data_IF_404045020659
#
_entry.id   IF_404045020659
#
_cell.length_a   1.000
_cell.length_b   1.000
_cell.length_c   1.000
_cell.angle_alpha   90.00
_cell.angle_beta   90.00
_cell.angle_gamma   90.00
#
_symmetry.space_group_name_H-M   'P 1'
#
loop_
_entity.id
_entity.type
_entity.pdbx_description
1 polymer ?
#
# COMPACT_ATOMS: atom_id res chain seq x y z
N UNK A 1 -8.56 -10.32 32.55
CA UNK A 1 -9.63 -9.27 32.56
C UNK A 1 -10.89 -9.81 33.29
N UNK A 2 -11.79 -11.27 33.10
CA UNK A 2 -12.74 -11.35 33.29
C UNK A 2 -12.29 -11.51 34.73
N UNK A 3 -11.79 -12.08 35.42
CA UNK A 3 -11.33 -12.21 36.82
C UNK A 3 -11.45 -11.01 37.58
N UNK A 4 -11.14 -10.00 37.42
CA UNK A 4 -10.85 -8.48 38.07
C UNK A 4 -12.67 -8.61 38.05
N UNK A 5 -13.25 -8.27 36.84
CA UNK A 5 -14.56 -7.96 36.67
C UNK A 5 -15.48 -8.95 37.42
N UNK A 6 -15.04 -10.28 37.90
CA UNK A 6 -15.86 -11.02 38.94
C UNK A 6 -15.72 -10.05 40.01
N UNK A 7 -13.98 -10.00 40.69
CA UNK A 7 -14.30 -9.07 41.71
C UNK A 7 -14.74 -7.82 42.07
N UNK A 8 -15.03 -7.24 41.38
CA UNK A 8 -15.78 -6.09 41.22
C UNK A 8 -16.81 -6.33 41.41
N UNK A 9 -17.90 -6.87 40.90
CA UNK A 9 -19.21 -7.32 40.98
C UNK A 9 -19.19 -7.90 42.11
N UNK A 10 -18.62 -8.90 42.79
CA UNK A 10 -18.91 -9.86 43.78
C UNK A 10 -18.90 -8.20 45.01
N UNK A 11 -17.69 -7.46 45.11
CA UNK A 11 -17.62 -5.74 46.29
C UNK A 11 -18.54 -4.85 45.78
N UNK A 12 -19.05 -4.85 45.07
CA UNK A 12 -20.62 -3.98 44.56
C UNK A 12 -21.86 -4.56 45.37
N UNK A 13 -21.81 -6.21 45.30
CA UNK A 13 -22.96 -7.04 45.59
C UNK A 13 -22.86 -7.16 47.08
N UNK A 14 -21.88 -6.83 47.64
CA UNK A 14 -21.55 -7.01 48.87
C UNK A 14 -21.60 -5.40 49.82
N UNK A 15 -21.07 -4.84 49.41
CA UNK A 15 -21.73 -3.10 49.47
C UNK A 15 -22.82 -2.72 49.12
N UNK A 16 -22.98 -3.14 48.31
CA UNK A 16 -24.83 -2.90 48.64
C UNK A 16 -25.80 -4.00 49.49
N UNK A 17 -25.22 -4.58 50.33
CA UNK A 17 -25.92 -5.58 51.52
C UNK A 17 -25.40 -4.94 52.72
N UNK A 18 -24.51 -4.11 52.58
CA UNK A 18 -24.08 -3.27 53.80
C UNK A 18 -23.17 -4.39 54.60
N UNK A 19 -22.76 -5.06 53.92
CA UNK A 19 -21.33 -5.59 54.40
C UNK A 19 -19.78 -4.85 55.27
N UNK A 20 -19.50 -3.98 54.55
CA UNK A 20 -18.84 -2.99 54.37
C UNK A 20 -18.79 -1.43 54.87
N UNK A 21 -18.45 -1.22 55.82
CA UNK A 21 -18.58 0.29 56.62
C UNK A 21 -18.15 1.54 55.24
N UNK A 22 -17.25 1.55 54.19
CA UNK A 22 -17.11 2.39 53.41
C UNK A 22 -16.87 1.10 51.85
N UNK A 23 -16.73 1.96 50.76
CA UNK A 23 -16.42 1.43 49.76
C UNK A 23 -14.73 1.17 49.48
N UNK A 24 -14.08 2.35 50.06
CA UNK A 24 -12.49 2.13 50.65
C UNK A 24 -12.34 0.50 50.63
N UNK A 25 -12.83 -0.05 51.76
CA UNK A 25 -13.17 -0.99 52.68
C UNK A 25 -13.18 -2.23 51.80
N UNK A 26 -14.14 -2.60 51.08
CA UNK A 26 -14.05 -3.57 49.97
C UNK A 26 -13.32 -3.37 49.17
N UNK A 27 -13.33 -2.55 48.43
CA UNK A 27 -11.95 -2.13 47.81
C UNK A 27 -10.47 -3.01 48.18
N UNK A 28 -10.20 -2.78 48.89
CA UNK A 28 -9.22 -3.44 50.09
C UNK A 28 -9.22 -4.77 50.30
N UNK A 29 -10.58 -5.14 50.96
CA UNK A 29 -10.95 -6.47 51.00
C UNK A 29 -10.91 -7.58 49.38
N UNK A 30 -11.15 -7.00 48.32
CA UNK A 30 -11.80 -7.74 47.15
C UNK A 30 -10.17 -7.23 46.41
N UNK A 31 -8.99 -6.82 47.03
CA UNK A 31 -7.73 -5.81 46.28
C UNK A 31 -7.90 -5.24 45.02
N UNK A 32 -9.23 -4.66 44.47
CA UNK A 32 -9.20 -3.89 43.83
C UNK A 32 -9.23 -2.63 43.60
N UNK A 33 -8.85 -1.38 42.72
CA UNK A 33 -8.80 -0.29 42.88
C UNK A 33 -10.22 0.86 43.49
N UNK A 34 -10.05 1.42 44.12
CA UNK A 34 -11.52 1.85 44.90
C UNK A 34 -11.77 2.97 43.86
N UNK A 35 -11.23 3.63 43.21
CA UNK A 35 -11.46 4.29 42.08
C UNK A 35 -12.13 3.28 40.89
N UNK A 36 -11.90 2.27 40.13
CA UNK A 36 -12.82 1.70 39.72
C UNK A 36 -13.89 1.25 40.57
N UNK A 37 -14.05 0.58 41.45
CA UNK A 37 -15.05 -0.03 42.47
C UNK A 37 -15.61 0.74 42.33
N UNK A 38 -15.56 2.69 42.72
CA UNK A 38 -16.37 3.83 42.45
C UNK A 38 -17.16 3.69 41.57
N UNK A 39 -16.62 3.82 40.37
CA UNK A 39 -16.78 4.33 38.65
C UNK A 39 -17.70 3.25 38.21
N UNK A 40 -17.60 2.04 38.96
CA UNK A 40 -18.57 0.16 38.41
C UNK A 40 -19.68 0.78 39.12
N UNK A 41 -19.75 1.09 40.38
CA UNK A 41 -21.02 1.55 41.10
C UNK A 41 -22.10 2.86 40.52
N UNK A 42 -21.22 4.04 39.73
CA UNK A 42 -21.68 4.84 39.11
C UNK A 42 -22.09 4.62 37.58
N UNK A 43 -21.86 3.46 37.42
CA UNK A 43 -22.69 2.97 36.13
C UNK A 43 -21.23 3.05 34.65
N UNK A 44 -20.24 2.69 35.01
CA UNK A 44 -19.16 2.83 34.42
C UNK A 44 -19.73 1.22 34.08
N UNK A 45 -19.31 1.26 32.45
CA UNK A 45 -19.54 -0.22 32.08
C UNK A 45 -18.36 -1.54 31.43
N UNK A 46 -18.35 -2.50 31.60
CA UNK A 46 -16.59 -3.06 31.97
C UNK A 46 -16.58 -3.49 30.14
N UNK A 47 -15.17 -2.86 30.05
CA UNK A 47 -14.94 -2.55 28.45
C UNK A 47 -13.65 -3.62 28.56
N UNK A 48 -13.83 -5.19 28.04
CA UNK A 48 -12.79 -5.81 28.15
C UNK A 48 -11.97 -5.69 27.44
N UNK A 49 -12.28 -5.36 25.94
CA UNK A 49 -11.39 -4.64 25.13
C UNK A 49 -11.25 -3.37 24.76
N UNK A 50 -10.64 -2.72 25.52
CA UNK A 50 -10.57 -1.21 24.82
C UNK A 50 -9.67 -1.99 23.30
N UNK A 51 -10.53 -1.31 22.15
CA UNK A 51 -9.56 -1.38 20.83
C UNK A 51 -9.33 -0.09 20.58
N UNK A 52 -7.67 0.01 20.28
CA UNK A 52 -7.31 1.23 20.37
C UNK A 52 -8.31 2.08 18.73
N UNK A 53 -8.44 3.00 18.91
CA UNK A 53 -9.19 3.65 18.39
C UNK A 53 -8.69 4.17 16.97
N UNK A 54 -8.00 3.19 16.64
CA UNK A 54 -6.90 3.09 15.56
C UNK A 54 -7.26 2.08 14.57
N UNK A 55 -8.41 0.67 14.92
CA UNK A 55 -8.51 -0.27 14.36
C UNK A 55 -9.66 -0.02 13.47
N UNK A 56 -9.82 0.52 12.52
CA UNK A 56 -10.44 1.08 11.53
C UNK A 56 -11.13 -0.19 10.52
N UNK A 57 -10.36 -1.20 10.51
CA UNK A 57 -10.76 -2.83 10.25
C UNK A 57 -10.80 -3.64 11.44
N UNK A 58 -11.32 -4.62 11.18
CA UNK A 58 -11.40 -5.64 12.19
C UNK A 58 -10.08 -6.86 12.04
N UNK A 59 -9.63 -7.58 12.99
CA UNK A 59 -8.55 -8.26 13.19
C UNK A 59 -8.70 -8.99 11.54
N UNK A 60 -9.65 -9.55 11.40
CA UNK A 60 -10.04 -10.77 10.36
C UNK A 60 -9.81 -9.90 9.06
N UNK A 61 -10.35 -8.67 9.05
CA UNK A 61 -10.40 -7.85 8.20
C UNK A 61 -8.60 -7.94 7.74
N UNK A 62 -7.91 -7.28 8.23
CA UNK A 62 -6.56 -7.00 8.56
C UNK A 62 -5.51 -8.38 8.70
N UNK A 63 -6.10 -9.48 9.04
CA UNK A 63 -5.58 -10.80 8.42
C UNK A 63 -5.61 -11.21 6.80
N UNK A 64 -7.13 -11.04 6.15
CA UNK A 64 -7.33 -11.20 5.44
C UNK A 64 -6.43 -10.26 3.71
N UNK A 65 -6.18 -8.79 4.76
CA UNK A 65 -5.70 -7.78 3.94
C UNK A 65 -3.87 -8.48 4.21
N UNK A 66 -3.91 -9.02 4.62
CA UNK A 66 -2.16 -9.50 5.35
C UNK A 66 -2.15 -10.62 4.59
N UNK A 67 -2.85 -11.37 4.04
CA UNK A 67 -2.92 -12.55 3.19
C UNK A 67 -3.06 -12.21 1.70
N UNK A 68 -3.85 -11.50 1.30
CA UNK A 68 -3.90 -10.67 0.15
C UNK A 68 -2.53 -10.32 -0.92
N UNK A 69 -2.22 -9.35 0.35
CA UNK A 69 -0.76 -8.65 0.47
C UNK A 69 0.30 -9.87 0.13
N UNK A 70 0.84 -10.78 0.99
CA UNK A 70 1.34 -11.79 0.35
C UNK A 70 1.01 -12.55 -0.82
N UNK A 71 -0.33 -13.15 -1.06
CA UNK A 71 -0.40 -13.53 -2.23
C UNK A 71 -0.05 -12.71 -3.52
N UNK A 72 -0.41 -11.45 -3.25
CA UNK A 72 -0.20 -10.23 -4.64
C UNK A 72 1.75 -10.04 -4.60
N UNK A 73 2.20 -10.21 -3.64
CA UNK A 73 3.76 -10.86 -3.85
C UNK A 73 4.00 -11.83 -4.15
N UNK A 74 3.89 -13.04 -4.25
CA UNK A 74 3.70 -14.37 -4.78
C UNK A 74 3.50 -14.17 -6.23
N UNK A 75 2.39 -13.75 -6.79
CA UNK A 75 2.14 -13.46 -8.01
C UNK A 75 2.71 -12.76 -8.69
N UNK A 76 3.08 -11.55 -8.38
CA UNK A 76 3.30 -10.15 -8.95
C UNK A 76 4.89 -10.31 -8.98
N UNK A 77 5.93 -10.77 -8.05
CA UNK A 77 6.96 -10.93 -7.92
C UNK A 77 7.58 -9.25 -6.74
N UNK A 78 6.52 -8.69 -6.59
CA UNK A 78 6.75 -7.50 -6.16
C UNK A 78 5.74 -7.43 -5.18
N UNK A 79 6.18 -5.95 -4.12
CA UNK A 79 5.34 -5.52 -2.77
C UNK A 79 4.31 -4.44 -3.48
N UNK A 80 3.08 -4.98 -3.40
CA UNK A 80 2.31 -3.96 -3.67
C UNK A 80 2.21 -2.71 -3.07
N UNK A 81 2.16 -1.08 -3.66
CA UNK A 81 2.28 -0.02 -3.21
C UNK A 81 1.52 0.20 -2.22
N UNK A 82 1.84 1.20 -1.09
CA UNK A 82 0.91 1.68 -0.05
C UNK A 82 -0.46 1.92 -0.62
N UNK A 83 -0.36 2.65 -1.79
CA UNK A 83 -1.52 2.86 -2.62
C UNK A 83 -2.83 1.94 -3.03
N UNK A 84 -2.10 0.84 -3.18
CA UNK A 84 -2.86 -0.35 -3.64
C UNK A 84 -3.33 -1.09 -2.34
N UNK A 85 -1.89 -0.88 -0.66
CA UNK A 85 -2.70 -1.73 -0.05
C UNK A 85 -4.00 -0.59 0.74
N UNK A 86 -4.02 0.66 0.63
CA UNK A 86 -5.08 1.87 1.15
C UNK A 86 -6.10 1.26 -0.15
N UNK A 87 -6.43 1.03 -1.58
CA UNK A 87 -7.47 0.67 -1.98
C UNK A 87 -7.93 -0.79 -1.59
N UNK A 88 -7.68 -1.80 -1.42
CA UNK A 88 -7.79 -2.91 -1.03
C UNK A 88 -8.49 -2.88 0.17
N UNK A 89 -7.79 -2.32 1.08
CA UNK A 89 -8.87 -2.21 2.73
C UNK A 89 -9.82 -1.45 2.67
N UNK A 90 -9.75 -0.43 1.43
CA UNK A 90 -10.77 0.01 1.48
C UNK A 90 -11.88 -0.65 0.20
N UNK A 91 -11.56 -1.63 -0.53
CA UNK A 91 -12.37 -2.58 -0.84
C UNK A 91 -13.01 -3.27 0.30
N UNK A 92 -12.43 -3.81 0.73
CA UNK A 92 -13.04 -4.57 1.91
C UNK A 92 -13.60 -4.15 3.00
N UNK A 93 -13.90 -2.93 3.08
CA UNK A 93 -14.70 -1.80 4.01
C UNK A 93 -15.82 -1.67 2.94
N UNK A 94 -15.78 -1.87 1.73
CA UNK A 94 -17.07 -1.22 1.05
C UNK A 94 -17.64 -2.45 0.81
N UNK A 95 -17.33 -3.96 1.29
CA UNK A 95 -17.81 -5.37 1.11
C UNK A 95 -19.15 -5.43 2.31
N UNK A 96 -18.63 -4.80 3.63
CA UNK A 96 -19.33 -4.49 4.58
C UNK A 96 -20.61 -3.87 4.54
N UNK A 97 -21.12 -3.23 3.74
CA UNK A 97 -21.71 -2.43 3.21
C UNK A 97 -21.62 -0.60 4.28
N UNK A 98 -20.46 -0.40 5.11
CA UNK A 98 -20.13 0.59 5.92
C UNK A 98 -20.59 1.78 4.85
N UNK A 99 -20.88 2.90 5.79
CA UNK A 99 -21.14 4.03 5.18
C UNK A 99 -20.16 4.70 4.53
N UNK A 100 -19.96 5.75 3.53
CA UNK A 100 -19.47 6.02 2.19
C UNK A 100 -18.36 6.77 2.91
N UNK A 101 -18.49 6.96 4.25
CA UNK A 101 -17.44 8.31 5.01
C UNK A 101 -16.23 7.27 5.81
N UNK A 102 -16.24 5.98 5.86
CA UNK A 102 -15.30 5.14 6.65
C UNK A 102 -14.28 4.47 5.40
N UNK A 103 -13.63 5.36 4.94
CA UNK A 103 -12.30 4.92 4.24
C UNK A 103 -10.66 5.17 4.71
N UNK A 104 -10.35 4.25 4.74
CA UNK A 104 -8.55 4.30 5.31
C UNK A 104 -7.83 4.80 4.26
N UNK A 105 -7.47 5.89 5.31
CA UNK A 105 -6.21 6.84 4.78
C UNK A 105 -4.95 6.74 4.65
N UNK A 106 -3.68 7.40 4.03
CA UNK A 106 -2.40 6.31 4.10
C UNK A 106 -1.82 6.28 5.68
N UNK A 107 -1.96 7.28 6.91
CA UNK A 107 -1.36 7.10 8.19
C UNK A 107 -2.36 5.74 8.76
N UNK A 108 -3.16 5.29 8.23
CA UNK A 108 -3.62 3.86 8.71
C UNK A 108 -2.94 2.71 7.90
N UNK A 109 -2.63 2.85 6.72
CA UNK A 109 -1.45 1.91 6.07
C UNK A 109 -0.45 2.14 6.66
N UNK A 110 0.38 3.24 6.72
CA UNK A 110 1.12 3.10 7.77
C UNK A 110 1.72 2.31 9.10
N UNK A 111 0.53 2.73 9.62
CA UNK A 111 0.54 2.15 11.28
C UNK A 111 -0.20 0.91 11.13
N UNK A 112 -0.58 0.29 9.61
CA UNK A 112 -1.24 -1.19 9.54
C UNK A 112 0.65 -1.82 8.81
N UNK A 113 0.89 -1.49 8.30
CA UNK A 113 2.42 -1.94 7.77
C UNK A 113 3.27 -2.39 9.38
N UNK A 114 3.43 -1.27 10.04
CA UNK A 114 4.29 -0.93 11.03
C UNK A 114 3.89 -1.67 12.10
N UNK A 115 2.96 -2.23 12.54
CA UNK A 115 2.11 -3.04 13.47
C UNK A 115 2.40 -4.60 13.12
N UNK A 116 2.23 -5.09 12.00
CA UNK A 116 2.49 -6.65 11.10
C UNK A 116 4.06 -7.21 10.98
N UNK A 117 4.35 -7.58 11.93
CA UNK A 117 5.33 -8.39 11.94
C UNK A 117 5.87 -9.14 10.48
N UNK A 118 4.59 -9.35 9.97
CA UNK A 118 4.95 -10.61 8.86
C UNK A 118 5.02 -9.38 7.62
N UNK A 119 4.58 -8.04 7.57
CA UNK A 119 4.47 -7.30 6.99
C UNK A 119 6.12 -6.44 6.93
N UNK A 120 6.60 -5.83 7.94
CA UNK A 120 7.36 -5.24 8.33
C UNK A 120 8.89 -5.77 7.52
N UNK A 121 8.65 -7.04 7.30
CA UNK A 121 10.63 -6.80 6.90
C UNK A 121 10.16 -6.56 5.13
N UNK A 122 9.34 -6.42 4.83
CA UNK A 122 8.99 -6.10 3.13
C UNK A 122 8.87 -4.83 3.08
N UNK A 123 8.24 -4.51 3.90
CA UNK A 123 8.12 -2.73 3.96
C UNK A 123 9.28 -2.04 4.59
N UNK A 124 10.14 -2.66 5.37
CA UNK A 124 10.86 -1.57 5.75
C UNK A 124 12.02 -0.50 4.88
N UNK A 125 12.00 0.57 4.85
CA UNK A 125 12.65 1.78 4.44
C UNK A 125 13.77 0.74 3.40
N UNK A 126 14.61 -0.18 3.54
CA UNK A 126 15.44 -0.08 2.83
C UNK A 126 14.81 -1.68 1.88
N UNK A 127 14.38 -2.55 2.30
CA UNK A 127 14.01 -3.50 1.51
C UNK A 127 12.51 -3.17 0.48
N UNK A 128 11.89 -2.55 0.79
CA UNK A 128 11.06 -1.71 -0.44
C UNK A 128 11.41 -0.89 -1.04
N UNK A 129 12.67 -0.42 -1.28
CA UNK A 129 13.05 0.34 -2.36
C UNK A 129 13.83 -1.22 -3.14
N UNK A 130 14.38 -1.78 -2.44
CA UNK A 130 15.42 -3.42 -3.27
C UNK A 130 14.46 -3.40 -4.02
N UNK A 131 13.51 -4.22 -3.71
CA UNK A 131 12.25 -5.08 -4.40
C UNK A 131 11.54 -4.31 -5.36
N UNK A 132 11.53 -2.98 -5.66
CA UNK A 132 11.47 -2.15 -6.15
C UNK A 132 12.17 -1.55 -7.39
N UNK A 133 13.58 -1.65 -6.91
CA UNK A 133 14.78 -1.25 -7.89
C UNK A 133 15.19 -2.67 -8.43
N UNK A 134 15.55 -3.90 -8.39
CA UNK A 134 15.99 -5.30 -8.92
C UNK A 134 14.97 -5.47 -10.11
N UNK A 135 13.84 -5.15 -9.74
CA UNK A 135 12.69 -5.22 -10.77
C UNK A 135 12.68 -3.83 -11.78
N UNK A 136 13.33 -2.71 -11.63
CA UNK A 136 13.17 -1.46 -12.79
C UNK A 136 14.32 -1.40 -13.12
N UNK A 137 15.86 -1.85 -12.54
CA UNK A 137 16.83 -1.86 -13.09
C UNK A 137 17.54 -3.31 -13.26
N UNK A 138 17.14 -4.21 -12.86
CA UNK A 138 17.81 -5.54 -13.55
C UNK A 138 17.55 -7.07 -13.50
N UNK A 139 17.19 -6.90 -15.11
CA UNK A 139 17.70 -8.60 -15.83
C UNK A 139 17.47 -8.42 -17.38
N UNK A 140 18.69 -7.86 -17.57
CA UNK A 140 19.22 -7.83 -18.51
C UNK A 140 20.42 -7.95 -18.43
N UNK A 141 21.61 -9.11 -18.59
CA UNK A 141 22.47 -9.92 -18.87
C UNK A 141 23.53 -10.38 -17.45
N UNK A 142 23.11 -11.31 -16.95
CA UNK A 142 24.09 -12.27 -16.59
C UNK A 142 24.60 -13.31 -17.80
N UNK A 143 25.66 -13.34 -18.75
CA UNK A 143 26.01 -14.37 -19.34
C UNK A 143 26.70 -13.91 -21.12
N UNK A 144 27.90 -13.77 -20.87
CA UNK A 144 28.54 -14.48 -21.42
C UNK A 144 30.23 -14.08 -21.83
N UNK A 145 30.71 -15.13 -21.51
CA UNK A 145 32.08 -15.36 -20.66
C UNK A 145 33.38 -14.70 -21.48
N UNK A 146 34.73 -14.29 -20.63
CA UNK A 146 35.88 -14.58 -21.01
C UNK A 146 36.78 -14.48 -22.48
N UNK A 147 38.39 -14.71 -22.06
CA UNK A 147 38.69 -13.57 -21.52
C UNK A 147 40.26 -12.56 -22.41
N UNK A 148 40.54 -11.60 -22.02
CA UNK A 148 41.56 -11.38 -22.71
C UNK A 148 42.43 -10.35 -22.15
N UNK A 149 44.04 -10.59 -21.32
CA UNK A 149 45.14 -9.26 -21.50
C UNK A 149 45.02 -8.44 -20.90
N UNK A 150 45.34 -8.52 -19.20
CA UNK A 150 46.31 -7.67 -18.86
C UNK A 150 47.91 -6.93 -19.65
N UNK A 151 48.03 -5.50 -20.11
CA UNK A 151 49.57 -5.84 -19.17
C UNK A 151 49.70 -4.98 -18.26
N UNK A 152 50.64 -4.95 -17.33
CA UNK A 152 51.20 -4.20 -16.64
C UNK A 152 51.88 -3.16 -17.03
N UNK A 153 51.16 -1.96 -16.15
CA UNK A 153 52.59 -0.80 -16.31
C UNK A 153 52.29 0.28 -14.78
N UNK A 154 53.21 0.32 -14.26
CA UNK A 154 53.37 0.74 -12.87
C UNK A 154 53.61 2.08 -12.52
N UNK A 155 53.04 3.07 -11.45
CA UNK A 155 53.60 4.02 -11.02
C UNK A 155 52.97 5.26 -10.95
N UNK A 156 52.47 6.25 -9.73
CA UNK A 156 52.28 7.41 -9.81
C UNK A 156 51.39 8.02 -9.19
N UNK A 157 50.50 8.26 -7.59
CA UNK A 157 50.36 8.70 -7.13
C UNK A 157 51.01 10.29 -6.84
N UNK A 158 50.26 11.42 -7.04
CA UNK A 158 49.98 12.20 -6.20
C UNK A 158 48.65 12.85 -5.23
N UNK A 159 48.57 12.92 -4.55
CA UNK A 159 46.75 13.13 -3.73
C UNK A 159 46.91 14.78 -3.64
N UNK A 160 45.67 15.08 -3.32
CA UNK A 160 44.35 15.52 -3.82
C UNK A 160 44.05 16.86 -4.20
N UNK A 161 43.73 16.82 -5.25
CA UNK A 161 42.97 18.33 -5.51
C UNK A 161 41.09 18.17 -5.25
N UNK A 162 40.88 18.87 -4.10
CA UNK A 162 39.43 18.79 -4.10
C UNK A 162 38.72 19.04 -5.49
N UNK A 163 37.79 18.69 -5.83
CA UNK A 163 37.31 18.18 -7.14
C UNK A 163 35.59 18.19 -6.92
N UNK A 164 35.34 19.56 -6.42
CA UNK A 164 33.45 19.57 -6.45
C UNK A 164 32.58 18.20 -6.73
N UNK A 165 32.47 17.79 -6.18
CA UNK A 165 31.31 16.58 -6.38
C UNK A 165 30.16 17.39 -7.42
N UNK A 166 29.78 16.66 -8.48
CA UNK A 166 28.66 17.11 -9.20
C UNK A 166 27.55 16.80 -8.70
N UNK A 167 26.72 17.42 -8.53
CA UNK A 167 24.82 17.27 -7.99
C UNK A 167 24.79 15.82 -8.49
N UNK A 168 23.97 15.36 -7.08
CA UNK A 168 23.45 13.83 -8.03
C UNK A 168 22.67 14.26 -9.10
N UNK A 169 22.53 13.32 -10.24
CA UNK A 169 22.17 13.35 -11.25
C UNK A 169 20.92 12.57 -10.66
N UNK A 170 19.55 13.29 -10.53
CA UNK A 170 18.04 13.18 -10.19
C UNK A 170 18.08 12.53 -11.39
N UNK A 171 17.63 11.02 -12.15
CA UNK A 171 16.40 10.87 -13.30
C UNK A 171 15.89 11.48 -13.36
N UNK A 172 15.52 12.69 -13.86
CA UNK A 172 14.84 13.46 -14.19
C UNK A 172 13.89 13.58 -15.44
N UNK A 173 13.10 11.48 -15.38
CA UNK A 173 12.48 11.03 -16.99
C UNK A 173 11.96 12.38 -17.02
N UNK A 174 12.08 12.81 -18.06
CA UNK A 174 11.45 14.17 -18.41
C UNK A 174 9.75 13.81 -18.64
N UNK A 175 8.38 14.56 -18.39
CA UNK A 175 7.36 13.88 -18.00
C UNK A 175 6.92 13.38 -19.69
N UNK A 176 7.32 14.29 -20.93
CA UNK A 176 7.15 14.13 -21.69
C UNK A 176 7.29 12.10 -22.49
N UNK A 177 8.67 12.23 -21.94
CA UNK A 177 9.20 10.59 -22.49
C UNK A 177 8.34 9.24 -21.75
N UNK A 178 8.39 9.90 -20.35
CA UNK A 178 6.41 9.56 -19.78
C UNK A 178 5.32 8.75 -20.02
N UNK A 179 5.26 10.04 -20.20
CA UNK A 179 3.70 9.84 -21.29
C UNK A 179 3.92 9.21 -22.98
N UNK A 180 5.53 9.34 -23.21
CA UNK A 180 4.83 8.33 -24.42
C UNK A 180 5.18 6.85 -24.49
N UNK A 181 5.81 6.78 -23.24
CA UNK A 181 6.53 5.05 -22.85
C UNK A 181 4.46 4.72 -22.54
N UNK A 182 4.00 5.38 -21.33
CA UNK A 182 2.47 4.73 -21.22
C UNK A 182 1.58 4.98 -22.29
N UNK A 183 1.80 5.71 -23.15
CA UNK A 183 0.60 5.59 -24.34
C UNK A 183 0.83 4.33 -25.55
N UNK A 184 2.37 4.00 -25.43
CA UNK A 184 2.59 2.97 -25.94
C UNK A 184 2.28 1.52 -25.35
N UNK A 185 2.48 1.69 -24.14
CA UNK A 185 1.85 0.25 -23.39
C UNK A 185 0.80 0.20 -23.10
N UNK A 186 0.33 1.42 -23.21
CA UNK A 186 -1.60 1.52 -23.29
C UNK A 186 -2.09 0.38 -24.90
N UNK A 187 -1.30 1.14 -25.63
CA UNK A 187 -1.57 0.62 -27.31
C UNK A 187 -1.33 -1.18 -27.49
N UNK A 188 -0.22 -1.49 -26.65
CA UNK A 188 -0.35 -2.80 -26.48
C UNK A 188 -0.89 -3.96 -26.12
N UNK A 189 -1.84 -3.10 -24.86
CA UNK A 189 -2.66 -3.83 -23.71
C UNK A 189 -3.66 -4.00 -24.82
N UNK A 190 -4.33 -2.90 -26.03
CA UNK A 190 -5.55 -2.96 -26.71
C UNK A 190 -5.11 -4.10 -27.82
N UNK A 191 -4.30 -4.03 -27.92
CA UNK A 191 -3.82 -4.78 -28.72
C UNK A 191 -4.15 -6.51 -28.24
N UNK A 192 -3.35 -6.45 -27.23
CA UNK A 192 -3.70 -8.16 -26.79
C UNK A 192 -5.46 -8.44 -26.52
N UNK A 193 -5.67 -7.29 -25.97
CA UNK A 193 -7.18 -7.12 -25.49
C UNK A 193 -8.09 -7.52 -26.73
N UNK A 194 -7.84 -7.01 -27.83
CA UNK A 194 -8.54 -7.47 -29.21
C UNK A 194 -8.65 -8.97 -29.73
N UNK A 195 -6.94 -9.26 -30.00
CA UNK A 195 -6.85 -10.62 -30.28
C UNK A 195 -7.36 -11.34 -29.40
N UNK A 196 -7.31 -11.37 -28.14
CA UNK A 196 -8.09 -12.02 -26.81
C UNK A 196 -9.96 -12.24 -27.43
N UNK A 197 -10.72 -11.49 -27.64
CA UNK A 197 -11.78 -10.96 -28.24
C UNK A 197 -12.15 -11.68 -29.55
N UNK A 198 -11.01 -11.78 -30.26
CA UNK A 198 -11.56 -12.81 -31.95
C UNK A 198 -11.43 -14.42 -31.07
N UNK A 199 -10.23 -14.40 -30.09
CA UNK A 199 -10.94 -16.09 -29.48
C UNK A 199 -11.92 -16.56 -29.35
N UNK A 200 -12.65 -15.53 -28.29
CA UNK A 200 -13.91 -15.92 -27.93
C UNK A 200 -15.01 -15.59 -28.61
N UNK A 201 -15.60 -15.44 -29.81
CA UNK A 201 -16.82 -15.08 -30.73
C UNK A 201 -17.24 -16.39 -31.32
N UNK A 202 -16.66 -17.73 -30.47
CA UNK A 202 -17.17 -18.81 -31.15
C UNK A 202 -18.56 -19.45 -29.85
N UNK A 203 -18.73 -18.90 -29.00
CA UNK A 203 -19.86 -18.97 -27.99
C UNK A 203 -20.51 -17.66 -27.31
N UNK A 204 -21.46 -17.28 -28.14
CA UNK A 204 -23.03 -16.73 -27.92
C UNK A 204 -23.24 -15.90 -26.70
N UNK A 205 -23.48 -14.42 -27.25
CA UNK A 205 -24.29 -13.47 -26.43
C UNK A 205 -24.09 -12.89 -26.08
N UNK A 206 -24.83 -11.44 -26.35
CA UNK A 206 -25.53 -11.09 -24.93
C UNK A 206 -24.85 -9.45 -24.13
N UNK A 207 -25.07 -8.80 -24.10
CA UNK A 207 -24.69 -6.70 -23.37
C UNK A 207 -23.64 -6.59 -23.14
N UNK A 208 -22.65 -8.15 -22.54
CA UNK A 208 -21.18 -7.78 -22.01
C UNK A 208 -20.32 -7.59 -23.27
N UNK A 209 -20.57 -8.02 -24.11
CA UNK A 209 -19.66 -7.99 -25.13
C UNK A 209 -19.76 -6.32 -25.91
N UNK A 210 -21.16 -5.70 -26.08
CA UNK A 210 -21.14 -4.57 -26.14
C UNK A 210 -20.61 -3.43 -25.17
N UNK A 211 -20.71 -3.88 -23.71
CA UNK A 211 -19.93 -2.98 -22.74
C UNK A 211 -18.58 -3.01 -23.54
N UNK A 212 -17.76 -4.32 -23.62
CA UNK A 212 -16.42 -4.52 -23.66
C UNK A 212 -15.65 -3.84 -24.82
N UNK A 213 -16.59 -3.67 -26.34
CA UNK A 213 -16.50 -3.13 -27.32
C UNK A 213 -16.59 -1.75 -27.24
N UNK A 214 -17.51 -0.94 -26.41
CA UNK A 214 -17.43 0.97 -26.28
C UNK A 214 -16.35 1.23 -24.80
N UNK A 215 -15.44 0.17 -24.37
CA UNK A 215 -14.58 0.19 -23.34
C UNK A 215 -13.09 0.34 -24.58
N UNK A 216 -13.14 -0.67 -25.06
CA UNK A 216 -11.98 -0.63 -26.56
C UNK A 216 -11.95 0.57 -27.04
N UNK A 217 -12.90 1.07 -27.68
CA UNK A 217 -13.39 2.17 -28.78
C UNK A 217 -13.09 3.50 -27.52
N UNK A 218 -13.13 3.55 -26.22
CA UNK A 218 -13.31 4.77 -25.36
C UNK A 218 -11.65 4.41 -25.52
N UNK A 219 -10.95 3.37 -25.01
CA UNK A 219 -9.21 3.27 -24.98
C UNK A 219 -8.09 3.82 -26.39
N UNK A 220 -9.22 3.44 -27.00
CA UNK A 220 -8.44 3.36 -28.79
C UNK A 220 -8.67 5.38 -28.82
N UNK A 221 -9.56 6.11 -28.78
CA UNK A 221 -9.97 7.77 -28.80
C UNK A 221 -9.28 8.31 -27.61
N UNK A 222 -8.63 7.58 -26.47
CA UNK A 222 -7.43 8.16 -25.38
C UNK A 222 -6.19 8.25 -26.53
N UNK A 223 -5.49 7.35 -26.89
CA UNK A 223 -4.74 6.86 -27.53
C UNK A 223 -4.05 8.01 -28.28
N UNK A 224 -5.11 7.49 -29.51
CA UNK A 224 -5.74 8.62 -30.46
C UNK A 224 -5.09 10.30 -30.39
N UNK A 225 -5.52 10.63 -29.25
CA UNK A 225 -5.57 12.06 -28.97
C UNK A 225 -4.70 12.59 -28.27
N UNK A 226 -3.96 11.66 -27.62
CA UNK A 226 -2.66 11.51 -26.47
C UNK A 226 -1.43 11.62 -27.61
N UNK A 227 -1.37 10.77 -28.85
CA UNK A 227 -0.27 10.98 -29.76
C UNK A 227 -0.49 12.40 -30.21
N UNK A 228 -1.53 12.78 -30.42
CA UNK A 228 -2.08 13.80 -31.20
C UNK A 228 -1.68 15.24 -30.70
N UNK A 229 -2.17 15.29 -29.57
CA UNK A 229 -1.45 16.27 -28.60
C UNK A 229 0.21 16.59 -28.46
N UNK A 230 0.81 15.30 -28.28
CA UNK A 230 2.15 15.15 -28.26
C UNK A 230 2.71 15.36 -29.65
N UNK A 231 2.30 15.55 -30.97
CA UNK A 231 2.50 15.99 -32.10
C UNK A 231 2.39 17.26 -32.16
N UNK A 232 1.52 17.97 -31.45
CA UNK A 232 0.96 19.41 -31.82
C UNK A 232 2.24 19.85 -30.53
N UNK A 233 2.13 19.31 -29.38
CA UNK A 233 3.32 19.98 -28.22
C UNK A 233 4.83 19.94 -29.11
N UNK A 234 5.18 18.83 -29.90
CA UNK A 234 6.32 19.14 -30.65
C UNK A 234 6.81 19.98 -31.70
N UNK A 235 5.49 19.78 -32.33
CA UNK A 235 5.57 21.24 -33.20
C UNK A 235 5.51 22.24 -33.10
N UNK A 236 4.47 22.71 -31.77
CA UNK A 236 4.91 23.87 -31.11
C UNK A 236 6.05 24.08 -30.65
N UNK A 237 6.71 23.04 -30.44
CA UNK A 237 8.58 23.48 -29.61
C UNK A 237 9.58 23.71 -30.86
N UNK A 238 9.56 22.75 -31.92
CA UNK A 238 9.69 23.37 -33.43
C UNK A 238 9.55 24.68 -34.00
N UNK A 239 8.27 25.18 -33.52
CA UNK A 239 8.80 26.77 -34.09
C UNK A 239 8.89 27.62 -33.14
N UNK A 240 8.99 27.51 -31.85
CA UNK A 240 9.64 28.03 -31.39
C UNK A 240 10.87 28.26 -30.86
N UNK A 241 11.68 27.30 -31.41
CA UNK A 241 13.10 26.92 -31.56
C UNK A 241 13.74 27.64 -32.77
N UNK A 242 12.47 27.68 -34.25
CA UNK A 242 13.38 28.07 -34.89
C UNK A 242 13.09 29.86 -35.15
N UNK A 243 12.21 30.39 -33.80
CA UNK A 243 11.95 31.85 -33.50
C UNK A 243 13.62 32.23 -32.95
N UNK A 244 14.01 31.24 -32.25
CA UNK A 244 15.08 32.08 -30.89
C UNK A 244 16.39 32.52 -32.01
#
# INVERSE_FOLDING_TARGET
>A
MEEQERRIQAAISDVKQGKFSSVREAARKYGVPSTTLRNRMNGVTFRPKKWANCHRMTQEEEDALVQWTLSAIERNQTAPSRAQVEAMANTILAKRGTPINETVGGTWVYMFLKRRVELKEIYSRRSYSRLVYDTVVGSANAENGSPSANPDSETGQPGPQRLALPPPRGHSTHPYLEATENLKRLETLLSTFKELETEQSEAGSSSTQTAVDKLIKGCEMIVESGYSLLKENRDLRAALAEKS
#
